data_IF_623280113344
#
_entry.id   IF_623280113344
#
_cell.length_a   1.000
_cell.length_b   1.000
_cell.length_c   1.000
_cell.angle_alpha   90.00
_cell.angle_beta   90.00
_cell.angle_gamma   90.00
#
_symmetry.space_group_name_H-M   'P 1'
#
loop_
_entity.id
_entity.type
_entity.pdbx_description
1 polymer ?
#
# COMPACT_ATOMS: atom_id res chain seq x y z
N UNK A 1 14.96 1.66 -46.33
CA UNK A 1 13.67 1.77 -45.49
C UNK A 1 13.32 1.57 -43.91
N UNK A 2 14.01 2.29 -43.23
CA UNK A 2 14.11 1.48 -41.91
C UNK A 2 12.80 1.77 -41.08
N UNK A 3 12.41 0.84 -40.36
CA UNK A 3 11.04 0.62 -39.55
C UNK A 3 11.39 1.77 -38.45
N UNK A 4 10.43 2.58 -38.14
CA UNK A 4 9.64 3.46 -37.37
C UNK A 4 9.93 2.85 -35.98
N UNK A 5 10.93 3.53 -35.22
CA UNK A 5 11.48 2.99 -33.76
C UNK A 5 10.24 2.97 -32.64
N UNK A 6 10.17 1.77 -32.53
CA UNK A 6 8.81 1.37 -31.44
C UNK A 6 8.88 2.41 -30.30
N UNK A 7 7.97 3.02 -29.71
CA UNK A 7 7.69 4.21 -28.99
C UNK A 7 7.53 3.19 -27.99
N UNK A 8 7.96 3.66 -26.61
CA UNK A 8 7.98 2.71 -25.59
C UNK A 8 6.76 3.29 -24.66
N UNK A 9 5.63 2.57 -24.92
CA UNK A 9 4.57 2.79 -24.10
C UNK A 9 4.12 2.28 -22.72
N UNK A 10 5.29 2.92 -21.91
CA UNK A 10 4.66 2.49 -20.33
C UNK A 10 5.11 4.00 -19.67
N UNK A 11 3.41 3.73 -18.91
CA UNK A 11 3.37 4.91 -17.93
C UNK A 11 2.20 4.29 -17.50
N UNK A 12 1.73 2.96 -16.83
CA UNK A 12 0.95 2.71 -16.40
C UNK A 12 1.35 1.44 -15.13
N UNK A 13 0.76 1.83 -13.97
CA UNK A 13 1.24 1.17 -13.08
C UNK A 13 0.95 -0.23 -13.29
N UNK A 14 2.01 -1.43 -13.35
CA UNK A 14 1.14 -2.87 -13.18
C UNK A 14 1.21 -3.04 -12.07
N UNK A 15 0.07 -3.27 -11.48
CA UNK A 15 -0.38 -3.93 -10.07
C UNK A 15 0.07 -5.29 -10.00
N UNK A 16 0.38 -6.12 -10.74
CA UNK A 16 0.66 -7.14 -10.97
C UNK A 16 2.08 -7.84 -10.94
N UNK A 17 3.10 -6.84 -11.47
CA UNK A 17 4.20 -6.48 -11.35
C UNK A 17 4.60 -6.09 -9.79
N UNK A 18 4.23 -4.97 -9.35
CA UNK A 18 4.11 -4.80 -8.24
C UNK A 18 4.35 -5.34 -7.16
N UNK A 19 3.02 -6.43 -7.02
CA UNK A 19 2.68 -7.23 -6.02
C UNK A 19 3.57 -8.49 -5.93
N UNK A 20 3.78 -9.06 -7.04
CA UNK A 20 4.81 -10.24 -7.61
C UNK A 20 6.11 -9.76 -6.48
N UNK A 21 6.48 -7.92 -7.31
CA UNK A 21 7.97 -7.73 -6.51
C UNK A 21 7.89 -7.58 -5.00
N UNK A 22 7.09 -7.03 -4.46
CA UNK A 22 6.92 -6.96 -3.15
C UNK A 22 6.81 -8.33 -2.09
N UNK A 23 6.17 -9.16 -2.87
CA UNK A 23 6.47 -10.83 -2.17
C UNK A 23 7.80 -11.72 -2.80
N UNK A 24 8.38 -11.09 -3.84
CA UNK A 24 9.75 -11.92 -3.82
C UNK A 24 10.83 -11.17 -3.24
N UNK A 25 10.67 -9.87 -2.70
CA UNK A 25 11.69 -9.35 -1.68
C UNK A 25 10.91 -9.35 -0.54
N UNK A 26 9.91 -9.96 -0.03
CA UNK A 26 9.26 -9.97 1.16
C UNK A 26 9.46 -8.82 1.43
N UNK A 27 9.08 -7.37 1.03
CA UNK A 27 8.44 -5.91 1.32
C UNK A 27 7.65 -5.43 0.68
N UNK A 28 6.49 -5.57 1.56
CA UNK A 28 4.68 -5.09 1.31
C UNK A 28 5.22 -3.06 1.18
N UNK A 29 6.30 -2.45 1.74
CA UNK A 29 6.28 -1.25 1.90
C UNK A 29 6.24 -0.99 0.22
N UNK A 30 6.67 -1.74 -0.43
CA UNK A 30 6.73 -0.64 -2.40
C UNK A 30 5.27 -0.97 -2.53
N UNK A 31 4.21 -1.68 -2.07
CA UNK A 31 2.98 -1.44 -2.35
C UNK A 31 2.40 -0.35 -1.24
N UNK A 32 2.52 0.08 -0.23
CA UNK A 32 1.98 1.25 0.41
C UNK A 32 2.75 2.74 -0.33
N UNK A 33 3.69 2.35 -0.76
CA UNK A 33 4.67 3.72 -1.73
C UNK A 33 4.12 4.02 -3.07
N UNK A 34 3.07 3.01 -3.16
CA UNK A 34 2.28 3.56 -4.77
C UNK A 34 0.74 3.99 -4.64
N UNK A 35 0.28 4.17 -3.26
CA UNK A 35 -1.11 4.53 -3.42
C UNK A 35 -0.97 5.71 -2.28
N UNK A 36 -1.31 7.09 -2.85
CA UNK A 36 -1.11 8.15 -2.18
C UNK A 36 -2.12 8.55 -0.96
N UNK A 37 -3.19 7.56 -0.80
CA UNK A 37 -3.47 7.83 0.81
C UNK A 37 -3.17 6.97 1.50
N UNK A 38 -2.14 5.72 1.48
CA UNK A 38 -1.42 5.10 2.66
C UNK A 38 -0.32 6.52 3.09
N UNK A 39 0.43 6.93 2.20
CA UNK A 39 1.53 7.92 2.16
C UNK A 39 0.76 9.01 3.28
N UNK A 40 -0.50 9.47 2.90
CA UNK A 40 -1.21 10.65 3.36
C UNK A 40 -1.15 10.36 5.28
N UNK A 41 -1.90 9.50 5.28
CA UNK A 41 -2.13 8.78 6.88
C UNK A 41 -0.98 8.28 7.60
N UNK A 42 -0.10 8.40 6.69
CA UNK A 42 1.86 7.65 7.14
C UNK A 42 1.62 6.48 7.30
N UNK A 43 0.41 5.37 6.66
CA UNK A 43 0.27 4.07 6.86
C UNK A 43 1.87 3.10 6.89
N UNK A 44 2.13 2.30 7.66
CA UNK A 44 3.24 1.35 7.21
C UNK A 44 3.22 -0.46 7.43
N UNK A 45 3.64 -1.06 6.71
CA UNK A 45 3.61 -2.39 6.88
C UNK A 45 4.85 -2.61 7.77
N UNK A 46 4.78 -3.92 8.40
CA UNK A 46 5.61 -4.35 8.99
C UNK A 46 5.06 -6.16 8.70
N UNK A 47 6.54 -6.92 8.26
CA UNK A 47 6.33 -8.50 8.07
C UNK A 47 6.91 -9.02 9.45
N UNK A 48 5.70 -9.93 9.90
CA UNK A 48 6.78 -10.56 10.67
C UNK A 48 6.15 -12.34 10.24
N UNK A 49 6.73 -12.91 10.01
CA UNK A 49 6.99 -14.84 9.80
C UNK A 49 5.61 -14.19 8.28
N UNK A 50 4.82 -15.35 8.66
CA UNK A 50 3.68 -15.52 7.71
C UNK A 50 2.60 -14.33 8.38
N UNK A 51 2.41 -13.16 8.69
CA UNK A 51 1.80 -11.60 9.82
C UNK A 51 2.47 -10.67 8.82
N UNK A 52 1.07 -9.76 8.26
CA UNK A 52 1.48 -8.59 8.16
C UNK A 52 1.24 -8.15 9.08
N UNK A 53 1.87 -6.63 9.94
CA UNK A 53 1.53 -5.75 10.91
C UNK A 53 1.41 -4.59 10.14
N UNK A 54 0.09 -3.80 10.22
CA UNK A 54 0.08 -2.41 9.69
C UNK A 54 -0.18 -1.43 10.90
N UNK A 55 0.85 -0.58 10.13
CA UNK A 55 0.40 0.49 11.79
C UNK A 55 0.06 1.76 10.93
N UNK A 56 -0.54 2.37 11.66
CA UNK A 56 -1.58 3.88 11.79
C UNK A 56 -0.07 4.61 13.03
N UNK A 57 0.50 5.85 12.38
CA UNK A 57 0.92 6.33 13.56
C UNK A 57 0.16 7.24 13.83
N UNK A 58 0.46 8.09 14.95
CA UNK A 58 -0.26 8.99 15.85
C UNK A 58 0.08 10.52 15.53
N UNK A 59 -0.20 10.89 13.87
CA UNK A 59 -0.23 11.86 13.13
C UNK A 59 -1.30 13.19 13.64
N UNK A 60 -0.95 14.20 13.81
CA UNK A 60 -1.92 15.45 14.75
C UNK A 60 -3.14 15.15 13.28
N UNK A 61 -2.46 15.60 11.95
CA UNK A 61 -3.71 15.19 10.87
C UNK A 61 -4.38 14.24 10.57
N UNK A 62 -3.98 12.88 11.69
CA UNK A 62 -5.07 12.03 12.07
C UNK A 62 -5.88 11.71 12.79
N UNK A 63 -5.92 13.11 13.94
CA UNK A 63 -6.51 13.09 14.77
C UNK A 63 -7.52 14.29 14.81
N UNK A 64 -8.97 13.64 14.65
CA UNK A 64 -10.00 14.22 14.88
C UNK A 64 -10.65 15.35 16.41
N UNK A 65 -10.07 14.64 17.21
CA UNK A 65 -10.14 15.80 18.53
C UNK A 65 -8.83 16.10 19.35
N UNK A 66 -8.44 16.65 18.91
CA UNK A 66 -6.91 17.06 19.95
C UNK A 66 -7.08 17.53 21.05
N UNK A 67 -8.66 17.52 21.96
CA UNK A 67 -9.01 17.66 22.92
C UNK A 67 -8.91 16.34 23.92
N UNK A 68 -9.80 15.35 23.47
CA UNK A 68 -9.62 13.94 23.20
C UNK A 68 -8.95 13.52 22.22
N UNK A 69 -8.12 12.72 22.41
CA UNK A 69 -6.93 12.34 20.90
C UNK A 69 -7.47 10.88 20.35
N UNK A 70 -8.71 10.98 19.59
CA UNK A 70 -9.71 10.59 19.15
C UNK A 70 -8.80 10.32 17.46
N UNK A 71 -8.30 9.22 17.10
CA UNK A 71 -8.63 9.19 15.78
C UNK A 71 -9.97 9.54 14.92
N UNK A 72 -9.41 10.57 13.77
CA UNK A 72 -10.78 10.33 12.96
C UNK A 72 -11.40 8.87 12.21
N UNK A 73 -12.71 9.21 12.39
CA UNK A 73 -13.29 7.99 11.80
C UNK A 73 -13.04 7.45 10.42
N UNK A 74 -12.76 8.38 9.32
CA UNK A 74 -12.86 8.24 8.15
C UNK A 74 -11.04 7.64 8.27
N UNK A 75 -10.30 8.46 8.98
CA UNK A 75 -9.17 7.44 8.39
C UNK A 75 -8.40 6.04 9.10
N UNK A 76 -9.62 6.26 10.20
CA UNK A 76 -9.20 4.33 10.62
C UNK A 76 -10.39 3.72 10.02
N UNK A 77 -11.41 4.16 8.97
CA UNK A 77 -11.91 3.43 8.09
C UNK A 77 -10.83 3.08 6.74
N UNK A 78 -10.39 3.96 6.39
CA UNK A 78 -9.29 4.18 5.13
C UNK A 78 -8.51 3.40 5.78
N UNK A 79 -7.57 2.90 6.85
CA UNK A 79 -6.79 2.41 7.02
C UNK A 79 -7.13 1.10 6.94
N UNK A 80 -7.75 0.22 7.65
CA UNK A 80 -9.01 -0.67 7.40
C UNK A 80 -8.75 -1.44 6.39
N UNK A 81 -9.94 -0.21 5.32
CA UNK A 81 -9.98 -0.90 4.33
C UNK A 81 -8.34 -1.19 3.39
N UNK A 82 -7.41 -0.19 3.82
CA UNK A 82 -6.18 -0.45 3.00
C UNK A 82 -5.52 -1.53 3.40
N UNK A 83 -5.68 -2.09 4.53
CA UNK A 83 -4.92 -3.04 4.85
C UNK A 83 -5.63 -4.08 4.81
N UNK A 84 -6.62 -4.22 3.78
CA UNK A 84 -7.48 -5.30 3.95
C UNK A 84 -7.15 -5.90 2.20
N UNK A 85 -7.45 -4.76 1.90
CA UNK A 85 -6.74 -4.66 0.64
C UNK A 85 -5.68 -5.32 0.37
N UNK A 86 -4.19 -4.88 0.42
CA UNK A 86 -2.71 -5.02 0.55
C UNK A 86 -2.59 -6.80 1.21
N UNK A 87 -3.17 -6.82 2.09
CA UNK A 87 -3.44 -8.64 2.93
C UNK A 87 -4.47 -9.41 1.31
N UNK A 88 -5.14 -9.38 1.25
CA UNK A 88 -6.16 -9.44 -0.70
C UNK A 88 -5.06 -10.34 -1.61
N UNK A 89 -4.62 -8.95 -1.71
CA UNK A 89 -4.06 -8.97 -3.15
C UNK A 89 -2.24 -9.69 -2.78
N UNK A 90 -2.27 -9.52 -1.61
CA UNK A 90 -1.16 -10.82 -1.33
C UNK A 90 -1.18 -12.23 -1.71
N UNK A 91 -2.32 -12.34 -0.29
CA UNK A 91 -2.88 -13.89 -0.27
C UNK A 91 -3.70 -14.66 -2.11
N UNK A 92 -3.73 -13.74 -3.03
CA UNK A 92 -4.33 -14.11 -4.32
C UNK A 92 -3.13 -14.35 -5.22
N UNK A 93 -1.85 -13.61 -4.67
CA UNK A 93 -0.77 -13.98 -5.55
C UNK A 93 0.24 -14.97 -4.53
N UNK A 94 0.03 -14.93 -3.53
CA UNK A 94 0.44 -16.43 -2.90
C UNK A 94 -0.01 -17.68 -3.35
N UNK A 95 -1.24 -17.73 -3.31
CA UNK A 95 -2.09 -19.33 -3.89
C UNK A 95 -1.71 -19.34 -5.44
N UNK A 96 -0.48 -19.39 -6.07
CA UNK A 96 -0.13 -20.06 -7.23
C UNK A 96 0.41 -20.81 -7.62
#
# INVERSE_FOLDING_TARGET
MSEPSNISTQTGLDVQDVVKRAIELNDYSYLLEKVPYSQFIGMSVARFGDEMVFKLPAKDDNIGNPILPAIHGGVLAGFMEMSAIVQLMVFMQAKK
#
